data_IF_519723657020
#
_entry.id   IF_519723657020
#
_cell.length_a   1.000
_cell.length_b   1.000
_cell.length_c   1.000
_cell.angle_alpha   90.00
_cell.angle_beta   90.00
_cell.angle_gamma   90.00
#
_symmetry.space_group_name_H-M   'P 1'
#
loop_
_entity.id
_entity.type
_entity.pdbx_description
1 polymer ?
#
# COMPACT_ATOMS: atom_id res chain seq x y z
N UNK A 1 -22.22 81.67 49.48
CA UNK A 1 -22.98 80.83 49.26
C UNK A 1 -22.02 80.46 47.59
N UNK A 2 -22.51 81.17 46.35
CA UNK A 2 -21.47 81.03 45.36
C UNK A 2 -20.42 80.96 44.97
N UNK A 3 -19.46 81.88 46.10
CA UNK A 3 -17.72 81.69 46.27
C UNK A 3 -17.66 80.29 46.27
N UNK A 4 -17.89 78.88 47.33
CA UNK A 4 -17.60 78.04 47.92
C UNK A 4 -17.90 77.20 46.52
N UNK A 5 -19.30 77.28 45.92
CA UNK A 5 -19.53 76.60 44.37
C UNK A 5 -18.40 76.70 43.30
N UNK A 6 -18.04 78.28 43.27
CA UNK A 6 -17.45 78.24 42.24
C UNK A 6 -15.95 77.66 42.56
N UNK A 7 -15.49 77.29 43.88
CA UNK A 7 -14.05 77.01 44.40
C UNK A 7 -14.02 75.21 43.89
N UNK A 8 -15.32 74.62 44.58
CA UNK A 8 -15.54 73.35 44.03
C UNK A 8 -15.49 72.91 42.28
N UNK A 9 -16.37 73.82 41.59
CA UNK A 9 -16.62 73.57 40.70
C UNK A 9 -15.04 73.48 39.70
N UNK A 10 -14.15 74.48 40.34
CA UNK A 10 -12.84 74.54 39.49
C UNK A 10 -12.14 73.36 39.77
N UNK A 11 -11.57 72.76 41.29
CA UNK A 11 -11.17 71.34 41.97
C UNK A 11 -11.73 70.42 41.24
N UNK A 12 -12.79 70.35 40.45
CA UNK A 12 -13.65 68.98 39.78
C UNK A 12 -13.22 69.41 38.65
N UNK A 13 -13.03 70.37 37.77
CA UNK A 13 -13.12 70.63 36.33
C UNK A 13 -11.58 70.09 36.29
N UNK A 14 -10.49 70.37 37.56
CA UNK A 14 -9.09 70.30 37.45
C UNK A 14 -9.15 68.80 37.40
N UNK A 15 -9.36 68.39 38.26
CA UNK A 15 -9.35 66.45 38.68
C UNK A 15 -10.10 66.08 36.78
N UNK A 16 -11.20 66.31 36.22
CA UNK A 16 -11.92 65.68 35.39
C UNK A 16 -10.04 66.22 34.08
N UNK A 17 -9.95 67.01 33.87
CA UNK A 17 -8.74 68.04 32.96
C UNK A 17 -7.80 66.74 32.91
N UNK A 18 -6.99 65.78 34.41
CA UNK A 18 -6.36 65.47 34.52
C UNK A 18 -6.56 63.43 33.78
N UNK A 19 -7.70 63.42 33.48
CA UNK A 19 -8.16 62.41 32.43
C UNK A 19 -8.01 60.84 33.49
N UNK A 20 -8.07 59.75 32.56
CA UNK A 20 -7.69 58.29 33.39
C UNK A 20 -6.58 58.19 32.23
N UNK A 21 -5.83 57.27 33.24
CA UNK A 21 -4.53 56.42 32.54
C UNK A 21 -5.48 55.04 31.37
N UNK A 22 -4.68 54.66 30.79
CA UNK A 22 -5.17 53.35 29.57
C UNK A 22 -3.90 52.89 29.69
N UNK A 23 -3.48 51.47 29.89
CA UNK A 23 -2.37 50.79 29.56
C UNK A 23 -2.78 49.39 29.02
N UNK A 24 -2.08 48.64 28.26
CA UNK A 24 -2.01 47.23 27.46
C UNK A 24 -1.33 46.21 27.96
N UNK A 25 -1.50 45.34 28.43
CA UNK A 25 -0.56 44.30 28.61
C UNK A 25 0.10 44.91 29.77
N UNK A 26 -0.21 45.64 30.35
CA UNK A 26 0.73 46.22 31.79
C UNK A 26 1.98 47.07 31.18
N UNK A 27 1.72 47.82 30.27
CA UNK A 27 2.89 48.37 30.02
C UNK A 27 2.45 50.18 29.44
N UNK A 28 2.99 50.81 29.09
CA UNK A 28 3.13 52.58 28.28
C UNK A 28 1.94 53.10 28.62
N UNK A 29 1.88 53.51 30.03
CA UNK A 29 0.58 54.38 30.94
C UNK A 29 0.78 55.85 30.49
N UNK A 30 -0.45 56.28 29.88
CA UNK A 30 -0.61 57.59 30.01
C UNK A 30 -1.83 58.27 29.85
N UNK A 31 -1.91 59.36 30.64
CA UNK A 31 -3.27 60.06 30.45
C UNK A 31 -4.27 60.25 29.53
N UNK A 32 -5.27 59.47 29.09
CA UNK A 32 -5.98 60.52 28.49
C UNK A 32 -7.04 61.32 28.76
N UNK A 33 -6.69 62.70 28.68
CA UNK A 33 -7.39 63.63 28.86
C UNK A 33 -8.61 63.99 27.95
N UNK A 34 -9.64 64.95 28.46
CA UNK A 34 -10.70 65.57 27.84
C UNK A 34 -10.22 66.20 26.13
N UNK A 35 -10.83 65.49 25.14
CA UNK A 35 -10.61 65.84 24.20
C UNK A 35 -9.46 65.27 23.11
N UNK A 36 -9.25 64.07 23.85
CA UNK A 36 -8.16 62.98 23.24
C UNK A 36 -8.57 62.04 22.69
N UNK A 37 -8.50 61.33 21.45
CA UNK A 37 -8.58 60.66 20.84
C UNK A 37 -8.02 58.81 21.23
N UNK A 38 -9.13 58.43 21.46
CA UNK A 38 -8.34 56.28 21.96
C UNK A 38 -8.78 56.10 20.81
N UNK A 39 -7.75 55.24 19.88
CA UNK A 39 -7.83 54.38 18.50
C UNK A 39 -7.71 52.89 19.25
N UNK A 40 -8.39 52.16 19.21
CA UNK A 40 -9.08 50.78 19.36
C UNK A 40 -9.52 50.02 18.43
N UNK A 41 -8.18 49.02 17.81
CA UNK A 41 -8.21 48.39 16.37
C UNK A 41 -7.35 47.33 16.58
N UNK A 42 -6.98 46.78 15.41
CA UNK A 42 -6.08 45.47 15.31
C UNK A 42 -4.60 46.09 14.98
N UNK A 43 -3.15 45.08 15.40
CA UNK A 43 -2.41 45.76 15.10
C UNK A 43 -1.98 46.67 13.09
N UNK A 44 -2.09 46.14 12.39
CA UNK A 44 -2.31 46.22 10.98
C UNK A 44 -3.99 46.24 10.64
N UNK A 45 -4.00 47.13 9.89
CA UNK A 45 -5.15 47.92 9.81
C UNK A 45 -5.62 46.84 8.13
N UNK A 46 -4.25 46.21 7.54
CA UNK A 46 -4.74 45.31 6.96
C UNK A 46 -4.96 43.44 6.83
N UNK A 47 -4.18 43.21 8.32
CA UNK A 47 -4.93 42.17 8.86
C UNK A 47 -5.68 41.94 8.43
N UNK A 48 -6.39 40.54 7.75
CA UNK A 48 -7.73 39.84 7.64
C UNK A 48 -8.26 38.83 8.43
N UNK A 49 -7.70 38.45 9.78
CA UNK A 49 -7.37 37.38 10.30
C UNK A 49 -8.22 37.87 12.30
N UNK A 50 -8.31 38.91 12.27
CA UNK A 50 -8.98 39.75 13.61
C UNK A 50 -9.82 40.77 12.70
N UNK A 51 -10.28 41.18 13.12
CA UNK A 51 -11.59 42.88 12.43
C UNK A 51 -12.21 43.61 14.34
N UNK A 52 -11.55 44.90 14.14
CA UNK A 52 -12.32 45.61 15.13
C UNK A 52 -13.04 46.82 13.98
N UNK A 53 -14.53 46.36 14.98
CA UNK A 53 -15.55 47.36 14.64
C UNK A 53 -16.09 47.83 15.24
N UNK A 54 -16.49 49.29 14.85
CA UNK A 54 -17.38 50.69 16.11
C UNK A 54 -18.57 50.63 15.48
N UNK A 55 -19.84 50.29 16.16
CA UNK A 55 -21.12 50.84 16.25
C UNK A 55 -21.61 51.43 17.41
N UNK A 56 -21.84 52.76 16.89
CA UNK A 56 -22.57 53.82 17.73
C UNK A 56 -20.99 53.32 19.09
N UNK A 57 -21.29 53.12 20.55
CA UNK A 57 -20.46 53.15 21.36
C UNK A 57 -20.24 51.52 21.87
N UNK A 58 -20.39 50.72 20.79
CA UNK A 58 -20.04 49.60 21.04
C UNK A 58 -18.72 49.32 19.84
N UNK A 59 -17.48 48.54 20.22
CA UNK A 59 -16.26 48.26 20.23
C UNK A 59 -16.57 46.72 19.70
N UNK A 60 -16.86 45.94 18.55
CA UNK A 60 -16.59 44.50 18.52
C UNK A 60 -15.95 43.66 17.86
N UNK A 61 -15.36 42.62 18.11
CA UNK A 61 -14.09 41.83 17.42
C UNK A 61 -14.70 40.78 17.17
N UNK A 62 -13.77 40.44 16.20
CA UNK A 62 -14.57 38.71 15.02
C UNK A 62 -12.96 38.32 14.59
N UNK A 63 -13.46 37.19 14.80
CA UNK A 63 -11.77 36.53 13.72
C UNK A 63 -12.52 36.44 12.59
N UNK A 64 -11.90 36.33 11.35
CA UNK A 64 -12.75 35.99 10.08
C UNK A 64 -12.30 34.57 10.26
N UNK A 65 -13.59 33.79 9.40
CA UNK A 65 -13.84 32.57 9.14
C UNK A 65 -12.84 31.85 8.22
N UNK A 66 -12.14 32.94 7.41
CA UNK A 66 -11.22 32.42 6.88
C UNK A 66 -9.89 33.10 7.23
N UNK A 67 -8.53 32.17 8.17
CA UNK A 67 -7.59 32.41 8.72
C UNK A 67 -6.03 32.73 7.58
N UNK A 68 -5.56 33.54 7.39
CA UNK A 68 -4.06 33.24 6.68
C UNK A 68 -3.09 33.29 8.11
N UNK A 69 -2.56 32.29 8.28
CA UNK A 69 -1.71 31.57 9.39
C UNK A 69 -0.63 31.00 8.91
N UNK A 70 0.59 31.16 9.53
CA UNK A 70 1.78 30.67 9.22
C UNK A 70 1.84 29.05 9.56
N UNK A 71 1.34 28.83 10.57
CA UNK A 71 1.21 28.01 11.74
C UNK A 71 0.29 27.82 12.41
N UNK A 72 -0.77 26.52 12.41
CA UNK A 72 -1.90 26.17 14.02
C UNK A 72 -0.72 25.19 14.52
N UNK A 73 -0.66 25.20 15.76
CA UNK A 73 -0.49 24.01 16.74
C UNK A 73 -1.39 23.90 17.81
N UNK A 74 -1.41 22.43 17.80
CA UNK A 74 -2.85 21.56 18.97
C UNK A 74 -2.12 20.86 19.37
N UNK A 75 -1.32 20.77 20.63
CA UNK A 75 -0.75 19.86 21.17
C UNK A 75 0.47 19.43 20.16
N UNK A 76 0.33 17.65 20.17
CA UNK A 76 1.45 17.55 19.01
C UNK A 76 1.28 17.48 17.53
N UNK A 77 0.00 17.86 17.18
CA UNK A 77 -0.05 18.06 15.97
C UNK A 77 -0.14 19.82 15.30
N UNK A 78 1.11 19.70 14.05
CA UNK A 78 1.64 21.26 13.92
C UNK A 78 0.72 20.78 12.38
N UNK A 79 0.02 22.29 11.73
CA UNK A 79 -0.03 22.51 10.43
C UNK A 79 0.45 23.47 10.20
N UNK A 80 1.68 23.74 9.15
CA UNK A 80 2.59 24.95 8.49
C UNK A 80 2.15 24.82 7.01
N UNK A 81 3.09 25.56 6.62
CA UNK A 81 3.50 26.07 4.72
C UNK A 81 3.79 24.36 4.41
N UNK A 82 4.12 23.19 5.03
CA UNK A 82 4.89 21.93 4.52
C UNK A 82 3.60 21.09 4.67
N UNK A 83 2.76 21.62 5.28
CA UNK A 83 1.39 20.03 5.26
C UNK A 83 1.38 20.17 7.03
N UNK A 84 0.67 18.85 7.13
CA UNK A 84 0.17 18.57 8.64
C UNK A 84 1.04 17.35 9.16
N UNK A 85 1.61 17.86 10.39
CA UNK A 85 2.93 16.68 11.33
C UNK A 85 2.24 16.42 12.77
N UNK A 86 2.07 15.09 13.31
CA UNK A 86 1.97 14.82 13.97
C UNK A 86 3.03 14.41 15.00
N UNK A 87 3.90 15.28 15.97
CA UNK A 87 4.98 14.49 16.57
C UNK A 87 4.69 13.05 17.53
N UNK A 88 5.81 12.08 16.91
CA UNK A 88 5.66 11.00 17.68
C UNK A 88 4.32 9.78 16.81
N UNK A 89 3.92 10.34 15.52
CA UNK A 89 2.77 9.57 15.06
C UNK A 89 2.99 10.23 12.85
N UNK A 90 1.77 9.84 12.29
CA UNK A 90 2.09 10.22 11.10
C UNK A 90 1.88 11.94 10.20
N UNK A 91 2.21 11.57 9.30
CA UNK A 91 2.16 12.93 8.46
C UNK A 91 1.68 13.13 6.97
N UNK A 92 1.21 14.39 6.49
CA UNK A 92 1.03 14.93 5.16
C UNK A 92 1.47 15.89 5.24
N UNK A 93 2.65 15.77 3.84
CA UNK A 93 3.07 16.93 3.76
C UNK A 93 3.90 16.95 1.92
N UNK A 94 4.25 18.12 1.78
CA UNK A 94 4.25 18.44 0.23
C UNK A 94 5.41 16.64 -0.10
N UNK A 95 5.79 16.67 0.79
CA UNK A 95 6.79 15.01 0.40
C UNK A 95 6.05 14.33 0.01
N UNK A 96 4.63 13.58 0.56
CA UNK A 96 4.02 12.77 0.71
C UNK A 96 3.08 12.35 1.51
N UNK A 97 3.00 11.18 2.20
CA UNK A 97 2.82 10.66 3.17
C UNK A 97 3.36 9.63 4.10
N UNK A 98 3.37 9.82 5.72
CA UNK A 98 4.34 8.84 6.32
C UNK A 98 3.10 8.29 7.48
N UNK A 99 3.17 7.32 7.41
CA UNK A 99 1.99 6.39 8.32
C UNK A 99 2.80 6.54 9.91
N UNK A 100 4.09 6.74 10.04
CA UNK A 100 4.58 7.08 11.58
C UNK A 100 5.10 5.16 12.07
N UNK A 101 4.80 4.21 10.91
CA UNK A 101 5.21 3.03 11.51
C UNK A 101 3.60 2.62 12.03
N UNK A 102 2.75 2.39 11.57
CA UNK A 102 1.19 2.48 12.29
C UNK A 102 0.75 1.75 10.73
N UNK A 103 -0.10 1.28 11.42
CA UNK A 103 -1.35 0.30 10.35
C UNK A 103 -1.91 0.99 9.83
N UNK A 104 -1.79 1.51 8.16
CA UNK A 104 -3.27 1.62 7.77
C UNK A 104 -4.49 1.15 7.61
N UNK A 105 -5.59 1.34 8.40
CA UNK A 105 -6.89 0.35 8.23
C UNK A 105 -7.95 0.69 7.10
N UNK A 106 -8.76 0.50 6.64
CA UNK A 106 -10.20 1.18 5.95
C UNK A 106 -9.20 1.26 4.47
N UNK A 107 -8.53 -0.23 3.93
CA UNK A 107 -7.84 0.14 2.73
C UNK A 107 -8.87 -0.48 1.63
N UNK A 108 -9.74 0.18 0.87
CA UNK A 108 -10.52 -0.55 -0.01
C UNK A 108 -9.65 -1.43 -1.25
N UNK A 109 -10.72 -2.28 -1.56
CA UNK A 109 -9.63 -3.01 -2.57
C UNK A 109 -9.27 -2.03 -3.58
N UNK A 110 -7.52 -1.88 -4.25
CA UNK A 110 -7.33 -1.20 -5.51
C UNK A 110 -7.08 -1.86 -6.51
N UNK A 111 -8.11 -0.80 -7.82
CA UNK A 111 -8.54 -1.22 -8.58
C UNK A 111 -7.62 -0.72 -9.83
N UNK A 112 -6.83 0.33 -9.93
CA UNK A 112 -5.92 1.08 -10.72
C UNK A 112 -4.37 0.98 -10.47
N UNK A 113 -3.68 1.25 -11.31
CA UNK A 113 -2.02 0.97 -10.93
C UNK A 113 -1.32 1.92 -10.17
N UNK A 114 -2.60 2.97 -9.49
CA UNK A 114 -1.58 3.84 -8.43
C UNK A 114 -2.72 3.60 -6.94
N UNK A 115 -3.83 2.67 -7.30
CA UNK A 115 -3.98 2.39 -5.66
C UNK A 115 -3.11 1.69 -4.70
N UNK A 116 -3.35 1.70 -3.45
CA UNK A 116 -3.02 1.34 -2.44
C UNK A 116 -4.09 -0.12 -2.70
N UNK A 117 -2.86 -1.41 -2.18
CA UNK A 117 -3.35 -2.90 -1.98
C UNK A 117 -3.54 -3.17 -0.59
N UNK A 118 -4.47 -3.77 -0.29
CA UNK A 118 -4.93 -4.19 1.01
C UNK A 118 -4.29 -5.43 1.32
N UNK A 119 -4.71 -6.41 2.70
CA UNK A 119 -4.21 -7.78 3.08
C UNK A 119 -4.93 -8.83 2.35
N UNK A 120 -6.21 -8.24 1.99
CA UNK A 120 -7.02 -9.20 1.29
C UNK A 120 -6.77 -9.45 0.01
N UNK A 121 -6.03 -8.73 -1.02
CA UNK A 121 -5.80 -8.97 -2.09
C UNK A 121 -4.33 -9.73 -1.90
N UNK A 122 -3.37 -9.64 -1.24
CA UNK A 122 -2.55 -10.17 -0.98
C UNK A 122 -2.51 -11.59 -0.66
N UNK A 123 -3.59 -11.36 -0.07
CA UNK A 123 -4.13 -12.83 0.58
C UNK A 123 -4.32 -14.00 -0.67
N UNK A 124 -5.11 -13.14 -1.26
CA UNK A 124 -5.74 -14.33 -2.84
C UNK A 124 -4.56 -14.54 -3.43
N UNK A 125 -3.91 -13.62 -3.80
CA UNK A 125 -2.21 -14.05 -4.50
C UNK A 125 -2.25 -15.01 -3.94
N UNK A 126 -1.21 -15.02 -3.06
CA UNK A 126 -1.38 -16.20 -1.79
C UNK A 126 -1.18 -17.93 -2.12
N UNK A 127 -2.95 -17.59 -1.90
CA UNK A 127 -3.98 -18.65 -1.88
C UNK A 127 -3.50 -19.48 -3.58
N UNK A 128 -3.41 -18.57 -4.76
CA UNK A 128 -3.34 -18.92 -5.87
C UNK A 128 -1.89 -19.33 -5.94
N UNK A 129 -0.39 -19.13 -5.32
CA UNK A 129 0.63 -19.35 -5.74
C UNK A 129 1.06 -20.73 -4.86
N UNK A 130 0.01 -20.78 -3.68
CA UNK A 130 0.20 -22.51 -2.88
C UNK A 130 -0.92 -23.03 -3.78
N UNK A 131 -1.63 -22.53 -4.59
CA UNK A 131 -2.82 -24.09 -5.22
C UNK A 131 -1.70 -24.31 -6.98
N UNK A 132 -0.97 -23.44 -7.45
CA UNK A 132 -0.02 -23.71 -8.43
C UNK A 132 1.43 -24.52 -7.91
N UNK A 133 1.66 -24.28 -6.62
CA UNK A 133 2.83 -25.07 -5.80
C UNK A 133 1.88 -26.80 -6.14
N UNK A 134 1.13 -26.78 -5.26
CA UNK A 134 0.04 -28.30 -5.20
C UNK A 134 0.04 -28.51 -6.51
N UNK A 135 -0.63 -28.01 -7.58
CA UNK A 135 -0.44 -28.21 -9.24
C UNK A 135 0.82 -29.01 -9.53
N UNK A 136 2.18 -28.40 -9.21
CA UNK A 136 3.41 -28.42 -9.83
C UNK A 136 3.99 -29.76 -9.10
N UNK A 137 3.68 -30.36 -8.07
CA UNK A 137 3.81 -31.17 -7.39
C UNK A 137 3.34 -32.46 -8.20
N UNK A 138 2.31 -32.39 -8.80
CA UNK A 138 1.22 -33.49 -8.93
C UNK A 138 1.93 -33.80 -10.39
N UNK A 139 1.86 -32.99 -10.86
CA UNK A 139 3.08 -33.12 -12.31
C UNK A 139 4.34 -33.53 -12.10
N UNK A 140 4.85 -33.14 -11.24
CA UNK A 140 6.25 -33.70 -11.02
C UNK A 140 5.93 -35.11 -11.13
N UNK A 141 4.83 -35.81 -9.84
CA UNK A 141 4.84 -37.13 -9.93
C UNK A 141 4.09 -37.85 -10.98
N UNK A 142 3.17 -37.46 -11.66
CA UNK A 142 2.94 -38.03 -12.93
C UNK A 142 3.37 -38.07 -13.96
N UNK A 143 5.04 -37.06 -14.09
CA UNK A 143 5.71 -37.42 -14.86
C UNK A 143 6.78 -37.92 -14.44
N UNK A 144 7.18 -38.41 -13.37
CA UNK A 144 8.02 -39.31 -12.92
C UNK A 144 6.81 -40.52 -12.88
N UNK A 145 6.10 -40.61 -12.61
CA UNK A 145 5.46 -42.44 -13.68
C UNK A 145 5.38 -42.55 -14.96
N UNK A 146 4.75 -41.61 -15.64
CA UNK A 146 4.86 -41.62 -16.79
C UNK A 146 6.55 -42.14 -17.16
N UNK A 147 7.31 -41.72 -17.04
CA UNK A 147 9.01 -42.30 -17.21
C UNK A 147 8.84 -43.37 -16.87
N UNK A 148 8.64 -44.13 -15.75
CA UNK A 148 8.46 -45.28 -15.16
C UNK A 148 7.97 -46.46 -16.18
N UNK A 149 6.82 -46.01 -16.62
CA UNK A 149 6.06 -46.73 -17.97
C UNK A 149 6.67 -46.68 -18.80
N UNK A 150 6.96 -45.51 -19.60
CA UNK A 150 7.67 -45.82 -20.71
C UNK A 150 9.47 -46.72 -20.18
N UNK A 151 9.87 -46.53 -20.07
CA UNK A 151 10.95 -47.75 -18.76
C UNK A 151 10.67 -48.94 -19.19
N UNK A 152 9.45 -49.39 -18.83
CA UNK A 152 8.79 -50.78 -18.93
C UNK A 152 8.65 -51.03 -20.05
N UNK A 153 7.97 -50.39 -21.30
CA UNK A 153 7.69 -50.40 -22.60
C UNK A 153 8.63 -50.65 -23.09
N UNK A 154 9.46 -49.70 -23.03
CA UNK A 154 11.14 -50.40 -23.55
C UNK A 154 11.82 -51.33 -23.51
N UNK A 155 11.38 -51.99 -22.10
CA UNK A 155 12.11 -53.30 -21.92
C UNK A 155 11.29 -54.31 -22.66
N UNK A 156 9.98 -54.25 -22.20
CA UNK A 156 8.78 -55.20 -23.25
C UNK A 156 9.24 -54.97 -24.64
N UNK A 157 9.21 -54.36 -25.15
CA UNK A 157 9.78 -53.86 -26.79
C UNK A 157 11.06 -54.96 -27.22
N UNK A 158 12.42 -54.27 -26.11
CA UNK A 158 13.55 -55.08 -26.34
C UNK A 158 12.89 -56.75 -26.32
N UNK A 159 12.57 -57.14 -25.68
CA UNK A 159 12.49 -58.32 -24.74
C UNK A 159 11.38 -59.23 -26.08
N UNK A 160 10.60 -58.43 -27.01
CA UNK A 160 9.85 -59.06 -28.03
C UNK A 160 10.93 -58.91 -28.99
N UNK A 161 11.85 -58.11 -29.75
CA UNK A 161 12.37 -58.23 -30.87
C UNK A 161 13.56 -59.17 -30.17
N UNK A 162 13.74 -59.07 -29.46
CA UNK A 162 15.43 -60.49 -29.08
C UNK A 162 13.82 -61.73 -29.44
N UNK A 163 13.03 -61.90 -28.82
CA UNK A 163 11.69 -63.31 -29.33
C UNK A 163 11.88 -62.98 -30.51
N UNK A 164 11.66 -61.93 -31.36
CA UNK A 164 11.63 -62.21 -32.95
C UNK A 164 12.75 -62.61 -33.73
N UNK A 165 14.14 -62.43 -32.99
CA UNK A 165 15.48 -62.95 -33.56
C UNK A 165 15.32 -64.21 -33.71
N UNK A 166 15.36 -65.08 -32.15
CA UNK A 166 15.19 -66.36 -31.34
C UNK A 166 14.18 -67.01 -32.84
N UNK A 167 12.87 -66.61 -32.90
CA UNK A 167 11.80 -67.09 -33.65
C UNK A 167 12.34 -66.76 -35.12
N UNK A 168 12.80 -66.43 -35.90
CA UNK A 168 13.39 -65.65 -37.33
C UNK A 168 14.59 -67.03 -37.75
N UNK A 169 15.62 -67.18 -36.32
CA UNK A 169 16.43 -68.28 -36.54
C UNK A 169 16.09 -69.69 -36.20
N UNK A 170 15.19 -70.10 -35.36
CA UNK A 170 14.47 -71.62 -35.62
C UNK A 170 13.48 -71.61 -36.72
N UNK A 171 13.07 -70.68 -37.66
CA UNK A 171 12.84 -70.91 -38.46
C UNK A 171 13.22 -71.55 -39.13
N UNK A 172 14.41 -70.83 -39.71
CA UNK A 172 15.80 -70.35 -40.57
C UNK A 172 16.09 -72.24 -40.47
N UNK A 173 16.22 -72.55 -39.30
CA UNK A 173 16.90 -73.91 -39.00
C UNK A 173 16.14 -75.41 -39.46
N UNK A 174 14.39 -74.97 -39.29
CA UNK A 174 13.62 -75.67 -39.23
C UNK A 174 13.70 -76.03 -41.64
N UNK A 175 13.54 -74.52 -42.15
CA UNK A 175 13.59 -74.88 -43.10
C UNK A 175 15.32 -75.17 -43.84
N UNK A 176 15.90 -75.50 -43.65
CA UNK A 176 17.47 -76.03 -43.88
C UNK A 176 16.88 -77.75 -43.55
N UNK A 177 15.87 -78.13 -43.39
CA UNK A 177 15.32 -79.62 -43.47
C UNK A 177 16.23 -80.50 -42.41
N UNK A 178 15.57 -81.91 -42.50
CA UNK A 178 15.82 -83.02 -41.99
C UNK A 178 16.79 -84.03 -42.69
N UNK A 179 17.63 -85.03 -42.38
CA UNK A 179 18.26 -85.92 -42.58
C UNK A 179 17.17 -87.10 -42.31
N UNK A 180 17.00 -87.67 -44.03
CA UNK A 180 16.16 -89.19 -43.59
C UNK A 180 17.35 -90.26 -43.95
N UNK A 181 17.40 -91.27 -43.80
CA UNK A 181 18.52 -92.40 -43.61
C UNK A 181 17.50 -93.62 -43.86
N UNK A 182 17.43 -94.33 -45.00
CA UNK A 182 16.89 -95.72 -45.17
C UNK A 182 18.09 -97.02 -45.31
N UNK A 183 17.68 -97.84 -43.94
CA UNK A 183 18.18 -99.25 -43.86
C UNK A 183 19.92 -99.15 -44.43
N UNK A 184 20.47 -98.12 -44.06
CA UNK A 184 22.26 -98.33 -44.27
C UNK A 184 22.71 -97.17 -45.62
N UNK A 185 21.72 -96.32 -46.57
CA UNK A 185 22.28 -95.64 -47.32
C UNK A 185 22.67 -94.32 -46.78
N UNK A 186 23.04 -93.45 -47.90
CA UNK A 186 23.87 -92.68 -48.00
C UNK A 186 22.60 -91.24 -48.01
N UNK A 187 22.53 -90.48 -46.52
CA UNK A 187 21.60 -89.57 -45.71
C UNK A 187 21.04 -88.60 -46.74
N UNK A 188 20.18 -88.16 -47.02
CA UNK A 188 19.37 -86.90 -47.91
C UNK A 188 19.04 -86.02 -47.06
N UNK A 189 19.12 -84.78 -47.28
CA UNK A 189 18.21 -83.38 -46.64
C UNK A 189 17.08 -84.08 -47.30
N UNK A 190 15.72 -83.76 -46.53
CA UNK A 190 14.78 -83.62 -46.68
C UNK A 190 14.39 -82.24 -46.78
N UNK A 191 13.99 -80.95 -47.44
CA UNK A 191 13.70 -79.42 -47.34
C UNK A 191 12.15 -79.60 -47.32
N UNK A 192 11.24 -78.55 -46.58
CA UNK A 192 10.15 -78.02 -47.18
C UNK A 192 9.50 -78.00 -48.33
N UNK A 193 8.66 -78.69 -49.02
CA UNK A 193 8.51 -78.67 -50.05
C UNK A 193 8.64 -80.31 -51.08
N UNK A 194 9.79 -81.10 -50.25
CA UNK A 194 10.22 -82.16 -51.02
C UNK A 194 9.06 -83.19 -50.95
N UNK A 195 9.07 -84.20 -51.38
CA UNK A 195 8.33 -85.42 -51.47
C UNK A 195 9.26 -86.19 -51.48
N UNK A 196 8.60 -87.61 -50.56
CA UNK A 196 9.26 -88.81 -50.19
C UNK A 196 8.30 -89.69 -50.44
N UNK A 197 8.98 -90.80 -51.73
CA UNK A 197 8.35 -92.00 -52.31
C UNK A 197 8.92 -92.62 -51.15
#
# INVERSE_FOLDING_TARGET
NQGNQITTNTGDITTLKGGFNLQTNGANSGAIKAGDTVDIGVVDPADSNLTATKTGNNVAFALSQDLNLTTVTTGNSKLDTNGLVITGGPSVTTAGIDAGSKVITNVADGSAPNDAVNFGQLTTTNNNVAQNTTNIATNTSNIAKNTGDISTLNTTVTNQGNQITTNTGDITTLKGGFNLQTNGSNSGAIKAGDTVD
#
